data_IF_762822710600
#
_entry.id   IF_762822710600
#
_cell.length_a   1.000
_cell.length_b   1.000
_cell.length_c   1.000
_cell.angle_alpha   90.00
_cell.angle_beta   90.00
_cell.angle_gamma   90.00
#
_symmetry.space_group_name_H-M   'P 1'
#
loop_
_entity.id
_entity.type
_entity.pdbx_description
1 polymer ?
#
# COMPACT_ATOMS: atom_id res chain seq x y z
N UNK A 1 2.49 -13.40 33.36
CA UNK A 1 3.47 -12.55 33.11
C UNK A 1 4.55 -12.10 33.88
N UNK A 2 5.67 -11.82 33.03
CA UNK A 2 6.26 -11.56 34.26
C UNK A 2 7.20 -10.07 34.17
N UNK A 3 6.77 -9.86 36.06
CA UNK A 3 6.95 -8.18 36.18
C UNK A 3 8.10 -7.38 35.55
N UNK A 4 9.58 -8.57 35.28
CA UNK A 4 10.10 -7.90 34.52
C UNK A 4 10.31 -7.17 32.72
N UNK A 5 9.66 -8.09 32.37
CA UNK A 5 9.28 -7.57 31.15
C UNK A 5 8.02 -6.24 30.88
N UNK A 6 7.10 -6.33 31.94
CA UNK A 6 6.63 -4.82 32.03
C UNK A 6 7.51 -3.79 32.12
N UNK A 7 8.53 -3.96 33.14
CA UNK A 7 9.64 -2.69 33.42
C UNK A 7 10.46 -3.05 32.54
N UNK A 8 10.79 -3.70 31.68
CA UNK A 8 11.75 -3.29 30.50
C UNK A 8 11.00 -2.56 29.50
N UNK A 9 9.92 -2.63 29.10
CA UNK A 9 8.50 -2.13 28.31
C UNK A 9 8.21 -0.57 28.38
N UNK A 10 8.42 -1.14 29.89
CA UNK A 10 7.98 0.98 30.50
C UNK A 10 9.30 1.75 29.99
N UNK A 11 10.16 1.00 30.58
CA UNK A 11 11.67 1.86 30.31
C UNK A 11 11.79 2.04 28.38
N UNK A 12 11.84 1.14 27.49
CA UNK A 12 11.52 1.55 26.56
C UNK A 12 10.67 2.18 25.93
N UNK A 13 9.32 2.34 26.41
CA UNK A 13 8.62 3.23 26.34
C UNK A 13 8.78 4.70 26.63
N UNK A 14 8.82 4.94 27.76
CA UNK A 14 9.51 6.17 27.96
C UNK A 14 11.16 6.63 27.44
N UNK A 15 12.41 5.84 27.23
CA UNK A 15 12.76 6.08 26.13
C UNK A 15 12.29 6.85 24.46
N UNK A 16 11.67 5.94 23.66
CA UNK A 16 10.96 6.09 22.45
C UNK A 16 9.63 7.38 22.84
N UNK A 17 9.15 7.74 24.07
CA UNK A 17 8.73 9.06 24.00
C UNK A 17 9.47 10.42 24.31
N UNK A 18 10.76 10.03 24.94
CA UNK A 18 12.10 10.99 24.90
C UNK A 18 12.72 11.24 23.64
N UNK A 19 13.03 10.32 23.13
CA UNK A 19 13.58 10.28 21.58
C UNK A 19 12.55 10.73 20.48
N UNK A 20 11.53 10.81 20.59
CA UNK A 20 10.22 11.57 19.86
C UNK A 20 10.30 12.59 20.11
N UNK A 21 10.66 13.38 21.69
CA UNK A 21 9.73 14.63 21.84
C UNK A 21 10.81 15.75 21.41
N UNK A 22 11.97 16.06 20.54
CA UNK A 22 12.25 16.51 19.33
C UNK A 22 11.26 16.95 18.28
N UNK A 23 10.49 15.61 18.13
CA UNK A 23 10.01 15.80 16.65
C UNK A 23 8.41 16.72 16.87
N UNK A 24 8.32 16.50 18.20
CA UNK A 24 7.26 17.49 18.86
C UNK A 24 7.28 19.05 18.96
N UNK A 25 8.31 19.37 19.01
CA UNK A 25 9.05 20.25 19.43
C UNK A 25 9.83 21.34 18.07
N UNK A 26 9.59 20.31 16.71
CA UNK A 26 9.34 21.38 15.80
C UNK A 26 8.48 22.66 14.82
N UNK A 27 9.23 23.52 15.76
CA UNK A 27 9.04 24.78 15.38
C UNK A 27 7.64 25.29 14.85
N UNK A 28 6.86 25.44 16.50
CA UNK A 28 5.61 25.55 17.30
C UNK A 28 5.74 27.68 16.40
N UNK A 29 5.40 27.61 15.35
CA UNK A 29 5.45 28.82 13.94
C UNK A 29 3.78 29.31 13.80
N UNK A 30 2.61 28.21 14.09
CA UNK A 30 1.77 28.25 13.76
C UNK A 30 1.47 27.23 12.22
N UNK A 31 2.71 27.17 11.23
CA UNK A 31 3.07 26.58 9.92
C UNK A 31 2.67 25.10 10.27
N UNK A 32 2.08 24.40 10.12
CA UNK A 32 1.98 22.65 10.34
C UNK A 32 3.34 22.17 9.56
N UNK A 33 2.95 20.97 9.14
CA UNK A 33 4.53 19.78 9.14
C UNK A 33 5.17 20.21 7.71
N UNK A 34 4.16 20.81 6.57
CA UNK A 34 4.78 21.84 5.58
C UNK A 34 5.15 23.27 5.46
N UNK A 35 5.32 23.87 6.52
CA UNK A 35 5.73 25.11 6.64
C UNK A 35 4.63 26.18 6.16
N UNK A 36 5.09 26.92 5.54
CA UNK A 36 4.11 28.38 4.94
C UNK A 36 3.64 27.35 3.24
N UNK A 37 2.01 27.18 3.44
CA UNK A 37 1.16 26.75 2.51
C UNK A 37 1.56 27.88 1.30
N UNK A 38 2.00 27.84 0.77
CA UNK A 38 2.05 28.79 -0.56
C UNK A 38 1.63 28.56 -1.51
N UNK A 39 0.85 29.73 -2.22
CA UNK A 39 0.04 29.00 -3.38
C UNK A 39 0.57 27.24 -4.38
N UNK A 40 1.86 27.93 -4.75
CA UNK A 40 2.95 27.03 -5.12
C UNK A 40 2.72 25.26 -5.18
N UNK A 41 2.74 25.42 -3.70
CA UNK A 41 2.94 24.35 -3.09
C UNK A 41 0.96 23.32 -3.53
N UNK A 42 0.02 24.50 -3.16
CA UNK A 42 -1.24 23.67 -3.12
C UNK A 42 -1.40 23.80 -4.70
N UNK A 43 -0.96 24.41 -5.74
CA UNK A 43 -1.25 24.19 -7.18
C UNK A 43 -0.31 23.21 -7.74
N UNK A 44 0.55 22.67 -7.62
CA UNK A 44 1.53 21.90 -7.85
C UNK A 44 1.07 20.11 -7.12
N UNK A 45 0.42 20.27 -6.14
CA UNK A 45 -0.05 19.13 -4.93
C UNK A 45 -1.79 18.69 -6.27
N UNK A 46 -2.35 19.81 -6.56
CA UNK A 46 -3.27 19.61 -7.62
C UNK A 46 -3.42 18.79 -8.39
N UNK A 47 -2.01 19.54 -9.33
CA UNK A 47 -1.50 18.80 -10.62
C UNK A 47 -1.06 17.88 -10.44
N UNK A 48 -0.90 17.03 -9.31
CA UNK A 48 -0.25 15.61 -9.22
C UNK A 48 -1.40 14.57 -8.83
N UNK A 49 -2.31 15.75 -8.63
CA UNK A 49 -3.64 14.66 -8.23
C UNK A 49 -4.28 14.32 -9.42
N UNK A 50 -4.66 15.60 -10.08
CA UNK A 50 -5.16 15.61 -11.20
C UNK A 50 -4.19 14.62 -12.49
N UNK A 51 -3.31 14.30 -12.34
CA UNK A 51 -1.96 13.25 -13.24
C UNK A 51 -2.25 11.67 -12.65
N UNK A 52 -2.31 12.33 -11.54
CA UNK A 52 -1.72 10.98 -10.55
C UNK A 52 -3.18 9.75 -10.62
N UNK A 53 -4.13 10.37 -10.47
CA UNK A 53 -5.45 9.08 -10.26
C UNK A 53 -5.58 8.74 -11.68
N UNK A 54 -5.60 9.21 -13.03
CA UNK A 54 -5.81 8.39 -13.77
C UNK A 54 -4.91 7.65 -14.62
N UNK A 55 -3.94 7.98 -14.47
CA UNK A 55 -2.69 7.06 -14.52
C UNK A 55 -2.33 6.29 -13.28
N UNK A 56 -3.03 5.93 -12.45
CA UNK A 56 -3.00 5.12 -11.17
C UNK A 56 -3.82 4.46 -11.84
N UNK A 57 -5.42 4.62 -12.49
CA UNK A 57 -6.43 4.32 -12.02
C UNK A 57 -5.97 2.81 -13.85
N UNK A 58 -5.34 3.81 -14.66
CA UNK A 58 -5.01 3.09 -15.97
C UNK A 58 -4.46 2.04 -15.96
N UNK A 59 -2.96 2.38 -14.80
CA UNK A 59 -2.36 1.36 -14.70
C UNK A 59 -2.63 -0.32 -13.90
N UNK A 60 -3.24 0.31 -12.75
CA UNK A 60 -4.02 -0.89 -11.92
C UNK A 60 -4.84 -1.57 -12.85
N UNK A 61 -5.80 -1.08 -13.76
CA UNK A 61 -6.54 -1.64 -14.84
C UNK A 61 -6.12 -2.61 -16.12
N UNK A 62 -4.63 -2.15 -16.30
CA UNK A 62 -3.74 -2.58 -17.08
C UNK A 62 -3.32 -4.29 -16.00
N UNK A 63 -3.30 -4.02 -15.41
CA UNK A 63 -2.51 -5.19 -14.26
C UNK A 63 -3.50 -6.22 -14.23
N UNK A 64 -4.62 -5.52 -13.46
CA UNK A 64 -5.80 -6.46 -13.31
C UNK A 64 -5.87 -7.83 -14.82
N UNK A 65 -6.07 -6.85 -15.97
CA UNK A 65 -6.35 -7.60 -17.18
C UNK A 65 -4.95 -8.22 -17.52
N UNK A 66 -3.68 -8.07 -17.17
CA UNK A 66 -2.67 -9.10 -17.74
C UNK A 66 -2.78 -10.42 -16.48
N UNK A 67 -2.87 -10.46 -15.08
CA UNK A 67 -3.41 -11.02 -14.45
C UNK A 67 -4.62 -11.92 -14.71
N UNK A 68 -6.15 -11.67 -15.29
CA UNK A 68 -6.69 -12.33 -15.78
C UNK A 68 -6.58 -13.06 -16.78
N UNK A 69 -6.05 -11.77 -17.66
CA UNK A 69 -5.88 -13.24 -19.06
C UNK A 69 -4.55 -14.45 -18.54
N UNK A 70 -3.37 -14.07 -17.63
CA UNK A 70 -3.08 -15.02 -17.03
C UNK A 70 -3.68 -16.51 -16.53
N UNK A 71 -4.84 -15.92 -15.78
CA UNK A 71 -5.33 -17.34 -14.99
C UNK A 71 -6.79 -17.90 -16.08
N UNK A 72 -6.52 -17.15 -17.30
CA UNK A 72 -7.85 -17.55 -18.10
C UNK A 72 -6.88 -18.66 -18.65
N UNK A 73 -5.83 -18.22 -19.67
CA UNK A 73 -4.78 -19.29 -20.23
C UNK A 73 -4.40 -20.65 -19.31
N UNK A 74 -4.25 -20.52 -17.94
CA UNK A 74 -4.05 -21.41 -16.98
C UNK A 74 -5.49 -22.42 -16.64
N UNK A 75 -6.56 -21.99 -16.92
CA UNK A 75 -8.02 -22.90 -16.64
C UNK A 75 -8.08 -23.28 -18.12
N UNK A 76 -7.74 -22.69 -19.35
CA UNK A 76 -8.19 -23.03 -20.17
C UNK A 76 -7.44 -24.49 -20.90
N UNK A 77 -5.94 -24.58 -20.48
CA UNK A 77 -5.01 -25.54 -20.26
C UNK A 77 -5.80 -26.59 -19.27
N UNK A 78 -6.22 -26.45 -17.85
CA UNK A 78 -6.67 -27.38 -17.30
C UNK A 78 -7.76 -28.02 -17.96
N UNK A 79 -8.77 -27.15 -18.39
CA UNK A 79 -9.92 -27.80 -19.08
C UNK A 79 -9.86 -28.73 -20.49
N UNK A 80 -8.92 -28.47 -21.29
CA UNK A 80 -8.04 -28.76 -22.39
C UNK A 80 -7.69 -30.04 -22.21
N UNK A 81 -7.04 -30.83 -20.57
CA UNK A 81 -6.67 -31.62 -20.20
C UNK A 81 -7.77 -32.59 -19.76
N UNK A 82 -8.62 -32.08 -19.00
CA UNK A 82 -10.11 -32.48 -18.70
C UNK A 82 -10.81 -32.88 -19.44
N UNK A 83 -11.58 -32.18 -20.69
CA UNK A 83 -11.71 -32.79 -22.24
C UNK A 83 -11.55 -33.89 -22.81
N UNK A 84 -10.00 -33.62 -22.95
CA UNK A 84 -9.26 -35.19 -23.43
C UNK A 84 -9.45 -36.41 -22.22
N UNK A 85 -9.36 -35.68 -21.34
CA UNK A 85 -9.62 -37.00 -20.06
C UNK A 85 -11.05 -37.28 -20.04
N UNK A 86 -12.09 -36.67 -20.59
CA UNK A 86 -13.64 -37.09 -20.06
C UNK A 86 -13.96 -37.74 -21.95
N UNK A 87 -13.19 -37.28 -22.88
CA UNK A 87 -13.37 -38.08 -24.15
C UNK A 87 -13.14 -39.35 -24.14
N UNK A 88 -11.90 -40.11 -23.07
CA UNK A 88 -11.62 -41.25 -23.16
C UNK A 88 -12.13 -42.04 -21.96
N UNK A 89 -12.57 -41.57 -21.34
CA UNK A 89 -13.46 -42.15 -20.30
C UNK A 89 -15.09 -42.77 -20.18
N UNK A 90 -15.49 -42.63 -21.97
CA UNK A 90 -16.96 -43.48 -22.18
C UNK A 90 -16.99 -44.45 -21.34
N UNK A 91 -17.50 -45.11 -20.70
CA UNK A 91 -18.79 -46.72 -20.15
C UNK A 91 -19.80 -45.55 -20.37
#
# INVERSE_FOLDING_TARGET
MPARLLWKLSGLALTLSLVLAPVAEAHNDGRGFYGTTNDKVITNAGFILIVFFPLFIFTMSMLQKALDKRKEARKAAAKAYLGNTQWRGGW
#
